data_IF_506083542963
#
_entry.id   IF_506083542963
#
_cell.length_a   1.000
_cell.length_b   1.000
_cell.length_c   1.000
_cell.angle_alpha   90.00
_cell.angle_beta   90.00
_cell.angle_gamma   90.00
#
_symmetry.space_group_name_H-M   'P 1'
#
loop_
_entity.id
_entity.type
_entity.pdbx_description
1 polymer ?
#
# COMPACT_ATOMS: atom_id res chain seq x y z
N UNK A 1 -8.99 24.59 -16.88
CA UNK A 1 -9.59 23.61 -16.03
C UNK A 1 -9.03 22.43 -16.10
N UNK A 2 -8.25 22.23 -17.27
CA UNK A 2 -7.56 21.21 -17.81
C UNK A 2 -6.75 20.56 -16.24
N UNK A 3 -5.60 21.78 -15.48
CA UNK A 3 -4.81 21.43 -14.61
C UNK A 3 -5.40 21.19 -13.31
N UNK A 4 -7.59 21.36 -12.85
CA UNK A 4 -7.66 21.51 -11.82
C UNK A 4 -8.26 19.76 -11.99
N UNK A 5 -8.56 19.72 -13.18
CA UNK A 5 -9.01 17.74 -13.36
C UNK A 5 -7.27 16.79 -13.31
N UNK A 6 -6.97 17.50 -13.51
CA UNK A 6 -5.10 16.68 -13.61
C UNK A 6 -4.94 16.42 -11.93
N UNK A 7 -5.05 17.29 -11.17
CA UNK A 7 -4.85 17.76 -9.26
C UNK A 7 -6.04 16.55 -9.21
N UNK A 8 -7.21 17.02 -9.25
CA UNK A 8 -8.25 15.93 -8.69
C UNK A 8 -7.92 14.23 -8.84
N UNK A 9 -7.62 14.00 -10.23
CA UNK A 9 -7.04 12.80 -10.49
C UNK A 9 -5.84 12.17 -9.55
N UNK A 10 -4.75 13.23 -9.35
CA UNK A 10 -3.77 12.41 -8.80
C UNK A 10 -4.19 12.59 -7.57
N UNK A 11 -4.59 13.30 -6.51
CA UNK A 11 -5.34 13.34 -5.43
C UNK A 11 -6.17 12.07 -5.00
N UNK A 12 -6.97 11.86 -5.79
CA UNK A 12 -7.91 10.24 -5.79
C UNK A 12 -7.17 9.33 -6.03
N UNK A 13 -5.93 9.40 -7.06
CA UNK A 13 -5.00 8.18 -6.97
C UNK A 13 -4.21 7.73 -5.43
N UNK A 14 -3.65 9.03 -5.50
CA UNK A 14 -2.75 9.04 -3.97
C UNK A 14 -3.78 8.78 -2.85
N UNK A 15 -4.91 8.90 -2.55
CA UNK A 15 -6.02 8.62 -1.32
C UNK A 15 -5.90 7.16 -1.72
N UNK A 16 -6.56 6.43 -3.09
CA UNK A 16 -6.54 4.68 -3.30
C UNK A 16 -5.29 4.27 -2.94
N UNK A 17 -4.15 4.67 -3.23
CA UNK A 17 -2.97 4.22 -2.72
C UNK A 17 -2.50 4.41 -1.51
N UNK A 18 -2.83 5.18 -0.70
CA UNK A 18 -2.66 5.41 0.66
C UNK A 18 -3.22 4.44 1.62
N UNK A 19 -5.07 4.07 1.01
CA UNK A 19 -5.78 3.21 1.47
C UNK A 19 -5.52 2.46 1.51
N UNK A 20 -4.87 1.29 0.50
CA UNK A 20 -4.32 0.26 -0.02
C UNK A 20 -2.94 -0.24 0.96
N UNK A 21 -2.24 0.85 0.82
CA UNK A 21 -1.04 0.63 2.00
C UNK A 21 -1.14 0.63 3.02
N UNK A 22 -2.73 0.85 3.70
CA UNK A 22 -2.54 1.09 4.80
C UNK A 22 -3.32 -0.13 5.43
N UNK A 23 -4.05 -0.45 4.44
CA UNK A 23 -4.63 -1.84 4.41
C UNK A 23 -3.36 -3.09 4.71
N UNK A 24 -2.59 -3.08 4.23
CA UNK A 24 -2.20 -3.72 3.91
C UNK A 24 -0.66 -3.56 5.07
N UNK A 25 -0.97 -2.49 5.66
CA UNK A 25 -0.14 -2.82 6.95
C UNK A 25 -1.14 -2.98 8.00
N UNK A 26 -2.29 -2.77 7.97
CA UNK A 26 -3.12 -3.72 8.88
C UNK A 26 -2.99 -5.23 8.89
N UNK A 27 -3.38 -5.54 7.57
CA UNK A 27 -3.16 -7.16 7.71
C UNK A 27 -1.97 -7.77 8.47
N UNK A 28 -0.42 -7.22 7.91
CA UNK A 28 0.53 -7.66 8.71
C UNK A 28 0.36 -7.39 10.06
N UNK A 29 0.13 -6.57 10.67
CA UNK A 29 0.21 -6.14 11.96
C UNK A 29 -0.83 -6.64 12.93
N UNK A 30 -1.93 -7.11 11.99
CA UNK A 30 -2.91 -8.04 13.22
C UNK A 30 -2.91 -9.37 12.68
N UNK A 31 -1.84 -10.09 12.02
CA UNK A 31 -1.38 -11.23 11.99
C UNK A 31 -0.80 -11.65 12.90
N UNK A 32 -1.34 -13.09 13.86
CA UNK A 32 -0.68 -13.46 14.63
C UNK A 32 0.77 -14.39 14.35
N UNK A 33 1.54 -13.77 15.26
CA UNK A 33 2.99 -14.68 15.48
C UNK A 33 2.98 -16.33 15.18
N UNK A 34 3.39 -16.68 13.64
CA UNK A 34 3.83 -17.89 13.31
C UNK A 34 2.57 -18.11 12.67
N UNK A 35 1.39 -17.25 12.31
CA UNK A 35 0.52 -17.09 10.72
C UNK A 35 1.29 -16.32 9.69
N UNK A 36 0.47 -16.67 8.66
CA UNK A 36 1.14 -15.60 7.65
C UNK A 36 0.15 -14.54 6.99
N UNK A 37 0.52 -13.47 6.77
CA UNK A 37 -0.21 -12.24 6.28
C UNK A 37 -1.89 -13.08 5.07
N UNK A 38 -2.92 -12.75 5.35
CA UNK A 38 -4.04 -13.04 4.51
C UNK A 38 -4.62 -12.39 3.83
N UNK A 39 -4.74 -11.44 2.60
CA UNK A 39 -5.57 -10.89 1.93
C UNK A 39 -6.72 -11.62 0.99
N UNK A 40 -7.56 -11.71 1.61
CA UNK A 40 -9.44 -12.26 0.53
C UNK A 40 -8.89 -13.54 0.12
N UNK A 41 -8.13 -14.47 1.16
CA UNK A 41 -8.05 -15.63 0.74
C UNK A 41 -6.84 -16.21 0.06
N UNK A 42 -5.59 -15.12 -0.24
CA UNK A 42 -4.51 -15.29 -0.94
C UNK A 42 -3.20 -14.67 0.48
N UNK A 43 -2.17 -15.53 0.01
CA UNK A 43 -0.87 -14.95 0.95
C UNK A 43 0.30 -14.63 -0.90
N UNK A 44 1.07 -13.93 -0.13
CA UNK A 44 2.06 -13.72 -1.05
C UNK A 44 2.92 -14.07 -0.53
N UNK A 45 4.34 -15.00 -0.97
CA UNK A 45 5.44 -15.43 -0.71
C UNK A 45 6.79 -14.94 -1.62
N UNK A 46 7.92 -14.72 -1.09
CA UNK A 46 8.78 -14.50 -2.35
C UNK A 46 9.98 -16.00 -2.27
N UNK A 47 9.91 -16.80 -2.87
CA UNK A 47 10.82 -18.42 -3.21
C UNK A 47 12.59 -18.03 -2.96
N UNK A 48 12.39 -18.69 -1.84
CA UNK A 48 13.79 -18.35 -1.30
C UNK A 48 15.13 -19.23 -1.45
N UNK A 49 14.54 -20.14 -2.20
CA UNK A 49 16.01 -21.48 -2.80
C UNK A 49 15.57 -22.06 -3.66
N UNK A 50 16.30 -22.97 -4.68
CA UNK A 50 16.11 -23.47 -5.47
C UNK A 50 15.62 -24.91 -5.67
N UNK A 51 14.89 -25.30 -4.46
CA UNK A 51 13.77 -26.60 -4.04
C UNK A 51 12.85 -26.57 -5.45
N UNK A 52 12.48 -25.60 -5.92
CA UNK A 52 11.15 -25.78 -6.97
C UNK A 52 12.01 -25.78 -8.23
N UNK A 53 13.02 -25.58 -8.44
CA UNK A 53 13.74 -25.29 -10.42
C UNK A 53 13.32 -26.98 -10.73
N UNK A 54 13.23 -26.56 -11.93
CA UNK A 54 13.02 -25.27 -12.85
C UNK A 54 11.88 -24.60 -13.37
N UNK A 55 10.60 -25.49 -12.40
CA UNK A 55 9.16 -24.75 -12.35
C UNK A 55 9.28 -23.41 -11.63
N UNK A 56 9.84 -23.02 -10.35
CA UNK A 56 9.55 -21.88 -9.84
C UNK A 56 10.94 -21.53 -9.57
N UNK A 57 11.57 -20.46 -10.30
CA UNK A 57 12.96 -19.80 -10.23
C UNK A 57 13.27 -19.26 -8.56
N UNK A 58 14.08 -19.44 -8.04
CA UNK A 58 14.79 -18.72 -6.79
C UNK A 58 14.28 -17.76 -7.09
N UNK A 59 13.60 -15.94 -6.28
CA UNK A 59 13.47 -15.13 -6.37
C UNK A 59 12.49 -15.18 -6.70
N UNK A 60 11.57 -15.83 -7.32
CA UNK A 60 9.80 -15.83 -7.96
C UNK A 60 9.17 -15.32 -6.52
N UNK A 61 8.18 -14.32 -6.90
CA UNK A 61 7.03 -13.93 -6.17
C UNK A 61 5.86 -15.21 -6.77
N UNK A 62 5.31 -15.65 -5.85
CA UNK A 62 4.17 -16.81 -5.76
C UNK A 62 2.99 -16.05 -5.04
N UNK A 63 1.93 -16.49 -5.73
CA UNK A 63 0.55 -16.08 -5.02
C UNK A 63 0.18 -17.65 -4.65
N UNK A 64 -0.58 -17.19 -3.38
CA UNK A 64 -0.93 -18.62 -2.66
C UNK A 64 -2.28 -18.61 -2.48
N UNK A 65 -3.66 -19.36 -2.82
CA UNK A 65 -4.46 -19.57 -2.76
C UNK A 65 -4.72 -20.41 -1.65
N UNK A 66 -5.16 -19.77 -0.31
CA UNK A 66 -6.36 -20.48 0.95
C UNK A 66 -7.46 -21.44 0.22
N UNK A 67 -7.39 -22.71 0.50
CA UNK A 67 -8.69 -23.60 -0.39
C UNK A 67 -8.13 -25.02 0.74
N UNK A 68 -9.47 -25.46 0.62
CA UNK A 68 -9.63 -26.52 1.36
C UNK A 68 -9.05 -28.18 1.00
N UNK A 69 -8.46 -28.71 1.82
CA UNK A 69 -7.12 -29.92 1.45
C UNK A 69 -7.83 -31.13 1.31
N UNK A 70 -9.42 -31.15 0.65
CA UNK A 70 -10.25 -32.08 0.00
C UNK A 70 -9.80 -31.55 -1.89
N UNK A 71 -9.44 -30.43 -1.89
CA UNK A 71 -9.39 -29.73 -3.04
C UNK A 71 -7.73 -29.81 -3.90
N UNK A 72 -7.07 -30.35 -2.52
CA UNK A 72 -6.14 -30.35 -3.55
C UNK A 72 -5.36 -31.93 -4.09
N UNK A 73 -4.94 -31.49 -5.07
CA UNK A 73 -4.67 -32.73 -5.91
C UNK A 73 -2.94 -33.42 -5.96
N UNK A 74 -3.09 -34.57 -6.51
CA UNK A 74 -1.31 -34.83 -7.21
C UNK A 74 -0.60 -34.13 -7.97
N UNK A 75 0.35 -33.31 -7.92
CA UNK A 75 0.86 -32.40 -9.12
C UNK A 75 0.75 -30.86 -8.97
N UNK A 76 0.10 -30.84 -7.62
CA UNK A 76 -0.27 -29.47 -7.21
C UNK A 76 0.59 -28.91 -6.34
N UNK A 77 1.33 -27.07 -6.67
CA UNK A 77 2.47 -27.09 -5.58
C UNK A 77 1.34 -26.47 -4.46
N UNK A 78 2.01 -26.69 -3.09
CA UNK A 78 1.19 -26.33 -1.95
C UNK A 78 2.35 -25.70 -1.28
N UNK A 79 1.63 -24.58 -0.53
CA UNK A 79 2.76 -23.44 0.52
C UNK A 79 1.85 -24.15 2.22
N UNK A 80 2.55 -24.99 2.92
CA UNK A 80 2.66 -25.49 4.20
C UNK A 80 4.00 -24.67 5.27
N UNK A 81 3.69 -24.78 6.39
CA UNK A 81 4.03 -24.62 7.61
C UNK A 81 4.74 -25.79 7.87
N UNK A 82 6.82 -26.01 7.40
CA UNK A 82 7.34 -27.24 7.78
C UNK A 82 7.52 -28.03 9.07
N UNK A 83 7.35 -29.23 9.21
CA UNK A 83 7.46 -29.95 10.49
C UNK A 83 8.95 -30.86 10.31
N UNK A 84 9.42 -30.02 9.96
CA UNK A 84 11.25 -30.23 9.95
C UNK A 84 11.65 -29.63 11.16
N UNK A 85 12.32 -30.28 11.99
CA UNK A 85 12.35 -29.65 13.52
C UNK A 85 13.74 -28.76 13.29
N UNK A 86 14.77 -28.73 11.79
CA UNK A 86 15.85 -27.70 11.69
C UNK A 86 14.94 -26.44 11.12
N UNK A 87 13.78 -27.04 10.32
CA UNK A 87 13.37 -25.87 9.47
C UNK A 87 11.34 -25.20 10.25
N UNK A 88 11.82 -25.80 11.60
CA UNK A 88 10.42 -25.82 12.37
C UNK A 88 9.23 -24.34 12.03
N UNK A 89 8.08 -24.64 11.36
CA UNK A 89 7.63 -22.98 11.40
C UNK A 89 7.79 -22.49 10.21
N UNK A 90 8.50 -22.50 9.34
CA UNK A 90 9.54 -21.58 8.38
C UNK A 90 8.14 -22.19 6.92
N UNK A 91 7.64 -21.22 6.54
CA UNK A 91 6.96 -21.76 5.32
C UNK A 91 7.98 -22.19 3.90
N UNK A 92 7.34 -23.92 3.60
CA UNK A 92 7.98 -24.67 2.90
C UNK A 92 6.87 -24.12 1.41
N UNK A 93 7.03 -24.73 0.20
CA UNK A 93 6.61 -24.69 -1.22
C UNK A 93 6.96 -26.01 -1.81
N UNK A 94 6.11 -27.20 -1.96
CA UNK A 94 6.63 -28.12 -2.56
C UNK A 94 5.49 -28.70 -3.71
N UNK A 95 6.13 -29.67 -4.43
CA UNK A 95 4.57 -30.32 -5.17
C UNK A 95 4.29 -31.37 -4.19
N UNK A 96 2.99 -31.92 -4.32
CA UNK A 96 2.51 -32.76 -3.82
C UNK A 96 2.81 -34.14 -4.78
N UNK A 97 3.10 -35.37 -4.27
CA UNK A 97 3.13 -36.36 -4.88
C UNK A 97 2.26 -37.67 -4.69
N UNK A 98 1.97 -37.47 -3.07
CA UNK A 98 0.76 -38.48 -3.23
C UNK A 98 -0.09 -38.21 -1.83
N UNK A 99 -1.18 -38.22 -1.45
CA UNK A 99 -1.93 -37.87 -0.71
C UNK A 99 -2.68 -39.15 0.41
N UNK A 100 -2.75 -39.11 1.45
CA UNK A 100 -3.26 -39.89 2.34
C UNK A 100 -4.21 -39.36 2.99
N UNK A 101 -5.72 -40.16 2.92
CA UNK A 101 -6.72 -39.55 3.82
C UNK A 101 -6.50 -40.85 5.51
N UNK A 102 -6.57 -40.16 6.22
CA UNK A 102 -6.92 -41.09 7.74
C UNK A 102 -8.46 -40.16 8.22
N UNK A 103 -9.42 -40.65 8.23
CA UNK A 103 -10.86 -40.38 8.24
C UNK A 103 -11.07 -38.95 8.02
N UNK A 104 -10.78 -37.76 8.72
CA UNK A 104 -11.13 -36.33 8.51
C UNK A 104 -9.71 -35.03 8.01
N UNK A 105 -8.62 -36.23 8.33
CA UNK A 105 -7.50 -35.28 8.63
C UNK A 105 -6.53 -36.06 6.93
N UNK A 106 -6.13 -35.10 5.85
CA UNK A 106 -5.47 -35.24 4.84
C UNK A 106 -4.17 -34.67 5.21
N UNK A 107 -2.82 -35.80 4.68
CA UNK A 107 -2.36 -35.56 4.58
C UNK A 107 -1.55 -35.73 3.49
N UNK A 108 -0.23 -35.06 3.34
CA UNK A 108 0.20 -34.79 1.84
C UNK A 108 1.64 -35.13 1.54
N UNK A 109 1.99 -35.71 0.71
CA UNK A 109 3.48 -36.35 0.59
C UNK A 109 3.90 -35.43 -0.02
N UNK A 110 5.09 -34.49 -0.29
CA UNK A 110 5.58 -33.61 -0.96
C UNK A 110 7.01 -33.96 -1.56
N UNK A 111 7.44 -32.92 -2.34
CA UNK A 111 8.99 -33.11 -3.10
C UNK A 111 9.22 -31.63 -3.79
N UNK A 112 9.96 -31.20 -3.94
CA UNK A 112 10.80 -30.38 -4.48
C UNK A 112 11.34 -30.71 -5.54
N UNK A 113 10.92 -30.00 -6.57
CA UNK A 113 11.08 -30.21 -8.47
C UNK A 113 12.82 -30.65 -8.43
N UNK A 114 13.42 -29.91 -7.96
CA UNK A 114 14.84 -29.94 -8.21
C UNK A 114 15.52 -30.99 -7.15
N UNK A 115 14.46 -31.95 -6.22
CA UNK A 115 15.01 -32.41 -5.29
C UNK A 115 14.58 -34.02 -5.97
N UNK A 116 16.21 -34.82 -5.10
CA UNK A 116 16.18 -36.51 -5.44
C UNK A 116 14.88 -37.06 -5.00
N UNK A 117 14.85 -36.54 -3.25
CA UNK A 117 14.00 -37.72 -2.48
C UNK A 117 12.76 -36.76 -2.43
N UNK A 118 11.40 -37.53 -1.61
CA UNK A 118 10.29 -36.45 -1.27
C UNK A 118 11.04 -36.62 0.35
N UNK A 119 10.03 -34.80 0.70
CA UNK A 119 10.35 -34.90 2.47
C UNK A 119 10.19 -35.57 2.63
N UNK A 120 11.01 -35.69 4.23
CA UNK A 120 10.91 -37.06 5.45
C UNK A 120 9.83 -36.85 6.14
N UNK A 121 9.16 -35.50 5.87
CA UNK A 121 8.29 -35.05 7.37
C UNK A 121 6.75 -34.88 6.00
N UNK A 122 5.82 -35.89 6.34
CA UNK A 122 4.45 -35.39 5.66
C UNK A 122 3.96 -34.14 6.31
N UNK A 123 2.74 -33.46 5.47
CA UNK A 123 2.76 -32.25 5.79
C UNK A 123 0.94 -32.51 5.63
N UNK A 124 0.89 -32.13 7.29
CA UNK A 124 -1.05 -32.47 7.46
C UNK A 124 -1.85 -31.27 6.96
N UNK A 125 -3.16 -31.58 7.20
CA UNK A 125 -4.19 -30.09 6.62
C UNK A 125 -3.98 -29.32 7.39
N UNK A 126 -3.47 -29.11 8.66
CA UNK A 126 -3.52 -28.51 9.55
C UNK A 126 -1.96 -27.48 9.26
N UNK A 127 -1.31 -27.87 8.69
CA UNK A 127 -0.05 -27.07 8.07
C UNK A 127 -0.41 -26.29 6.84
N UNK A 128 -0.96 -26.74 5.97
CA UNK A 128 -1.63 -26.20 4.81
C UNK A 128 -1.79 -24.89 5.12
N UNK A 129 -1.22 -23.87 4.14
CA UNK A 129 -1.39 -22.50 4.17
C UNK A 129 -2.05 -22.54 2.41
N UNK A 130 -2.01 -23.10 1.82
CA UNK A 130 -2.97 -23.14 0.73
C UNK A 130 -2.15 -23.82 -0.94
N UNK A 131 -2.71 -23.49 -1.69
CA UNK A 131 -1.94 -24.01 -3.50
C UNK A 131 -1.84 -22.60 -3.65
N UNK A 132 -0.23 -22.87 -4.56
CA UNK A 132 0.36 -21.63 -5.45
C UNK A 132 -0.84 -21.50 -7.15
N UNK A 133 -1.11 -20.67 -7.11
CA UNK A 133 -2.32 -20.27 -8.23
C UNK A 133 -1.18 -19.36 -9.25
N UNK A 134 -0.49 -18.47 -9.26
CA UNK A 134 0.65 -17.72 -9.91
C UNK A 134 1.91 -17.34 -8.98
N UNK A 135 2.65 -17.76 -10.37
CA UNK A 135 4.18 -17.51 -10.43
C UNK A 135 4.36 -16.34 -11.44
N UNK A 136 5.09 -15.71 -11.01
CA UNK A 136 6.05 -14.28 -11.43
C UNK A 136 7.59 -14.30 -10.81
N UNK A 137 8.53 -14.73 -11.70
CA UNK A 137 9.81 -14.08 -11.58
C UNK A 137 10.78 -12.67 -11.67
N UNK A 138 9.57 -11.77 -13.11
CA UNK A 138 9.76 -10.57 -13.15
C UNK A 138 9.69 -9.71 -11.70
N UNK A 139 8.06 -10.06 -11.06
CA UNK A 139 7.40 -9.51 -10.23
C UNK A 139 8.70 -9.91 -8.21
N UNK A 140 8.91 -11.05 -8.53
CA UNK A 140 10.14 -11.41 -7.90
C UNK A 140 11.54 -10.48 -7.68
N UNK A 141 11.74 -10.59 -8.80
CA UNK A 141 13.33 -9.18 -8.96
C UNK A 141 12.48 -8.30 -8.81
N UNK A 142 11.91 -7.75 -9.39
CA UNK A 142 11.57 -6.33 -8.95
C UNK A 142 11.38 -6.17 -7.43
N UNK A 143 10.21 -7.31 -6.59
CA UNK A 143 10.29 -6.94 -5.00
C UNK A 143 11.95 -7.14 -4.56
N UNK A 144 12.26 -8.13 -4.92
CA UNK A 144 13.81 -8.34 -4.49
C UNK A 144 14.94 -6.54 -4.28
N UNK A 145 14.80 -5.74 -5.39
CA UNK A 145 15.41 -5.00 -6.16
C UNK A 145 15.00 -3.93 -5.12
N UNK A 146 13.89 -3.84 -4.59
CA UNK A 146 12.56 -2.65 -3.52
C UNK A 146 13.31 -3.07 -2.77
N UNK A 147 13.40 -4.41 -2.18
CA UNK A 147 13.69 -4.85 -0.43
C UNK A 147 14.92 -4.13 0.00
N UNK A 148 15.92 -3.84 -0.66
CA UNK A 148 17.34 -3.50 -0.87
C UNK A 148 17.39 -1.96 -0.47
N UNK A 149 17.65 -1.35 0.71
CA UNK A 149 17.37 0.33 1.01
C UNK A 149 18.21 1.30 0.33
N UNK A 150 19.44 0.73 -0.63
CA UNK A 150 19.97 1.90 -1.15
C UNK A 150 19.14 1.80 -2.44
N UNK A 151 18.25 0.79 -3.12
CA UNK A 151 17.20 0.97 -4.17
C UNK A 151 16.06 1.70 -4.06
N UNK A 152 15.29 1.32 -2.73
CA UNK A 152 14.59 1.78 -2.18
C UNK A 152 14.28 3.41 -1.82
N UNK A 153 15.38 3.56 -1.17
CA UNK A 153 15.44 5.23 -0.76
C UNK A 153 15.37 5.85 -1.80
N UNK A 154 16.39 6.09 -2.90
CA UNK A 154 16.47 6.92 -3.70
C UNK A 154 15.20 6.36 -4.92
N UNK A 155 14.84 5.73 -5.16
CA UNK A 155 13.38 5.55 -6.09
C UNK A 155 11.99 5.45 -5.72
N UNK A 156 11.88 5.31 -4.36
CA UNK A 156 10.68 5.51 -3.81
C UNK A 156 10.52 6.95 -2.99
N UNK A 157 11.05 6.90 -1.95
CA UNK A 157 11.36 7.83 -0.73
C UNK A 157 11.63 9.04 -1.17
N UNK A 158 12.77 9.32 -1.85
CA UNK A 158 13.24 10.27 -2.60
C UNK A 158 11.87 11.34 -3.46
N UNK A 159 11.73 10.88 -4.19
CA UNK A 159 10.50 11.34 -5.51
C UNK A 159 9.25 11.68 -4.44
N UNK A 160 9.06 11.12 -3.37
CA UNK A 160 7.74 10.99 -2.33
C UNK A 160 8.22 12.37 -1.38
N UNK A 161 9.27 12.03 -0.76
CA UNK A 161 9.14 13.87 -0.11
C UNK A 161 9.42 14.95 -1.14
N UNK A 162 10.14 14.97 -2.26
CA UNK A 162 10.44 16.14 -2.95
C UNK A 162 8.70 16.48 -3.39
N UNK A 163 7.42 15.55 -3.53
CA UNK A 163 6.46 15.97 -4.09
C UNK A 163 5.63 16.42 -2.42
N UNK A 164 5.91 15.79 -1.87
CA UNK A 164 5.44 16.34 -0.27
C UNK A 164 6.13 17.91 -0.22
N UNK A 165 7.07 18.01 -0.54
CA UNK A 165 7.89 19.08 -0.10
C UNK A 165 7.11 20.11 -1.00
N UNK A 166 7.46 20.28 -2.03
CA UNK A 166 6.50 20.70 -3.66
C UNK A 166 5.10 20.92 -2.74
N UNK A 167 4.09 20.20 -2.26
CA UNK A 167 3.02 20.49 -2.37
C UNK A 167 2.95 21.15 -0.95
N UNK A 168 3.40 21.38 -0.22
CA UNK A 168 3.49 21.75 1.28
C UNK A 168 3.90 23.57 0.77
N UNK A 169 4.77 23.81 -0.26
CA UNK A 169 5.22 24.89 -0.41
C UNK A 169 4.20 26.09 -1.39
N UNK A 170 3.68 24.72 -2.24
CA UNK A 170 2.21 25.31 -3.32
C UNK A 170 1.25 25.73 -2.06
N UNK A 171 0.63 25.24 -1.39
CA UNK A 171 -0.04 25.44 -0.34
C UNK A 171 0.33 26.67 0.98
N UNK A 172 1.13 26.56 1.07
CA UNK A 172 2.00 28.37 1.75
C UNK A 172 1.70 29.16 1.21
N UNK A 173 2.03 29.03 -0.31
CA UNK A 173 1.84 29.79 -1.13
C UNK A 173 0.49 30.59 -1.62
N UNK A 174 -0.27 29.52 -1.69
CA UNK A 174 -1.91 29.66 -1.95
C UNK A 174 -2.07 30.40 -0.43
N UNK A 175 -2.02 30.21 0.46
CA UNK A 175 -2.51 30.58 1.56
C UNK A 175 -2.18 32.27 1.64
N UNK A 176 -1.05 32.59 1.60
CA UNK A 176 -0.70 33.73 1.92
C UNK A 176 -1.02 34.46 0.57
N UNK A 177 -1.38 34.45 -0.16
CA UNK A 177 -2.14 34.79 -1.62
C UNK A 177 -3.59 35.43 -0.65
N UNK A 178 -4.47 34.40 -0.72
CA UNK A 178 -5.66 34.24 -0.11
C UNK A 178 -5.73 35.39 1.22
N UNK A 179 -4.44 35.59 2.01
CA UNK A 179 -4.73 36.33 3.35
C UNK A 179 -4.36 37.86 3.02
N UNK A 180 -3.45 38.20 1.74
CA UNK A 180 -3.12 39.17 1.08
C UNK A 180 -4.38 39.75 0.69
N UNK A 181 -4.78 39.12 -0.35
CA UNK A 181 -6.44 39.83 -0.69
C UNK A 181 -7.59 39.91 0.18
N UNK A 182 -7.74 39.14 1.21
CA UNK A 182 -8.30 39.46 2.11
C UNK A 182 -7.94 40.82 3.06
N UNK A 183 -6.48 41.61 3.93
CA UNK A 183 -6.43 42.26 3.74
C UNK A 183 -6.60 43.46 3.16
N UNK A 184 -6.34 43.49 1.74
CA UNK A 184 -6.33 44.22 0.65
C UNK A 184 -8.14 44.66 0.72
N UNK A 185 -9.09 43.61 0.91
CA UNK A 185 -10.30 44.10 0.53
C UNK A 185 -10.55 44.89 1.70
N UNK A 186 -10.43 44.33 2.73
CA UNK A 186 -10.25 44.95 4.30
C UNK A 186 -10.43 47.03 4.51
N UNK A 187 -8.81 46.73 3.68
CA UNK A 187 -8.37 47.86 3.92
C UNK A 187 -9.02 48.77 3.02
N UNK A 188 -9.44 48.55 1.90
CA UNK A 188 -10.66 49.27 0.60
C UNK A 188 -11.55 49.52 1.04
N UNK A 189 -12.62 49.13 1.61
CA UNK A 189 -13.70 48.92 2.57
C UNK A 189 -13.19 50.17 3.49
N UNK A 190 -12.55 50.28 4.64
CA UNK A 190 -12.06 51.17 5.52
C UNK A 190 -12.15 52.32 4.51
N UNK A 191 -11.45 52.67 4.18
CA UNK A 191 -11.02 53.78 2.90
C UNK A 191 -12.07 54.79 2.41
N UNK A 192 -13.01 53.53 1.47
CA UNK A 192 -14.04 53.69 1.38
C UNK A 192 -15.35 54.51 2.35
N UNK A 193 -15.23 53.79 3.90
CA UNK A 193 -15.75 54.02 5.11
C UNK A 193 -15.36 55.52 5.20
N UNK A 194 -14.21 55.67 5.40
CA UNK A 194 -13.47 57.17 5.89
C UNK A 194 -14.12 57.75 4.94
N UNK A 195 -14.39 57.76 3.40
CA UNK A 195 -14.29 58.97 2.60
C UNK A 195 -15.65 59.11 2.55
N UNK A 196 -16.79 58.56 2.72
CA UNK A 196 -17.65 58.45 2.94
C UNK A 196 -18.21 59.27 4.13
N UNK A 197 -17.90 58.91 5.46
CA UNK A 197 -17.64 59.86 6.33
C UNK A 197 -17.31 61.23 6.00
N UNK A 198 -16.26 61.41 5.46
CA UNK A 198 -15.82 63.18 5.12
C UNK A 198 -16.77 63.79 4.45
N UNK A 199 -17.29 63.11 3.31
CA UNK A 199 -18.32 63.50 2.29
C UNK A 199 -19.65 64.31 2.93
N UNK A 200 -19.75 63.49 4.08
CA UNK A 200 -21.34 63.69 4.60
C UNK A 200 -20.65 64.90 5.68
N UNK A 201 -19.92 64.77 6.33
CA UNK A 201 -19.57 65.69 7.82
C UNK A 201 -19.28 67.38 6.94
N UNK A 202 -18.92 67.37 5.98
CA UNK A 202 -18.36 68.78 4.62
C UNK A 202 -19.82 69.58 4.10
N UNK A 203 -20.89 68.29 4.15
CA UNK A 203 -22.15 68.63 3.87
C UNK A 203 -22.86 69.51 4.76
N UNK A 204 -22.53 69.23 6.24
CA UNK A 204 -23.33 69.90 7.47
C UNK A 204 -22.30 71.35 7.61
N UNK A 205 -21.37 71.33 7.75
CA UNK A 205 -20.77 72.61 8.06
C UNK A 205 -20.85 74.15 7.34
N UNK A 206 -21.32 73.72 5.46
CA UNK A 206 -21.81 74.72 5.13
C UNK A 206 -23.07 75.25 5.23
N UNK A 207 -24.29 74.91 6.13
CA UNK A 207 -25.08 75.28 5.93
C UNK A 207 -25.47 76.17 7.58
N UNK A 208 -24.49 76.22 8.52
CA UNK A 208 -24.54 77.24 9.60
C UNK A 208 -24.08 78.38 9.58
N UNK A 209 -23.50 78.79 8.42
CA UNK A 209 -23.08 80.37 7.91
C UNK A 209 -23.95 81.54 7.18
N UNK A 210 -25.08 80.47 7.15
CA UNK A 210 -26.13 81.91 5.94
C UNK A 210 -27.40 81.90 6.46
N UNK A 211 -27.18 81.64 8.13
CA UNK A 211 -28.32 82.71 8.90
C UNK A 211 -28.39 83.46 10.01
N UNK A 212 -27.69 84.52 9.53
CA UNK A 212 -27.02 85.40 10.38
C UNK A 212 -27.18 86.69 9.79
N UNK A 213 -28.18 87.19 9.26
CA UNK A 213 -28.35 88.65 8.75
C UNK A 213 -30.26 88.80 9.22
#
# INVERSE_FOLDING_TARGET
MLKKIVLNIINGVSVIIIAAAVLVLLTVVLTKSGDVPNILGYSVFRVMTGSMEPAIETDSLIVVKRVEASEIKIGDVISFFSQDPAHGGAVNTHRVTAIEQNGEEWNFVTKGDANQLEDKYVTSSKDLIGKVVYVSHVMGIIVHLLSNPLIFIPVIVLPMFVILVYNLACTIRVTRNIVKEEEEAAVREAVEAIRKSRSQGGSQGDRSLDSGE
#
